data_IF_285418091630
#
_entry.id   IF_285418091630
#
_cell.length_a   1.000
_cell.length_b   1.000
_cell.length_c   1.000
_cell.angle_alpha   90.00
_cell.angle_beta   90.00
_cell.angle_gamma   90.00
#
_symmetry.space_group_name_H-M   'P 1'
#
loop_
_entity.id
_entity.type
_entity.pdbx_description
1 polymer ?
#
# COMPACT_ATOMS: atom_id res chain seq x y z
N UNK A 1 -42.87 64.13 -30.91
CA UNK A 1 -42.31 63.11 -31.38
C UNK A 1 -42.39 61.64 -30.89
N UNK A 2 -43.29 61.22 -31.28
CA UNK A 2 -43.56 60.05 -32.05
C UNK A 2 -42.60 58.57 -31.47
N UNK A 3 -43.03 57.65 -30.62
CA UNK A 3 -42.94 56.08 -30.86
C UNK A 3 -41.53 55.69 -30.82
N UNK A 4 -40.78 54.85 -30.15
CA UNK A 4 -41.32 52.97 -30.71
C UNK A 4 -41.14 52.19 -29.34
N UNK A 5 -42.51 51.16 -29.55
CA UNK A 5 -42.14 50.06 -28.63
C UNK A 5 -41.56 48.82 -29.39
N UNK A 6 -40.61 47.69 -28.23
CA UNK A 6 -40.01 46.81 -28.97
C UNK A 6 -40.20 45.94 -27.69
N UNK A 7 -40.89 45.02 -27.52
CA UNK A 7 -41.34 43.78 -27.27
C UNK A 7 -40.57 42.38 -28.02
N UNK A 8 -40.02 41.68 -27.09
CA UNK A 8 -39.88 40.50 -27.18
C UNK A 8 -39.23 39.53 -26.01
N UNK A 9 -39.91 38.72 -25.61
CA UNK A 9 -39.93 37.60 -25.56
C UNK A 9 -39.15 36.29 -25.73
N UNK A 10 -38.91 35.35 -24.61
CA UNK A 10 -38.93 33.82 -24.58
C UNK A 10 -37.14 33.32 -25.22
N UNK A 11 -36.20 32.78 -24.58
CA UNK A 11 -36.21 31.62 -24.16
C UNK A 11 -35.35 31.61 -23.21
N UNK A 12 -35.82 30.35 -22.25
CA UNK A 12 -35.65 29.57 -21.39
C UNK A 12 -34.21 29.11 -21.56
N UNK A 13 -32.90 28.68 -20.72
CA UNK A 13 -32.19 28.08 -20.44
C UNK A 13 -32.18 27.41 -19.16
N UNK A 14 -33.42 26.13 -18.98
CA UNK A 14 -32.93 25.43 -18.51
C UNK A 14 -31.49 24.92 -18.24
N UNK A 15 -30.75 25.13 -17.37
CA UNK A 15 -29.65 25.09 -17.38
C UNK A 15 -29.39 23.45 -16.54
N UNK A 16 -29.48 22.37 -17.46
CA UNK A 16 -29.99 21.24 -16.81
C UNK A 16 -28.57 20.81 -16.25
N UNK A 17 -28.75 21.28 -14.61
CA UNK A 17 -28.12 20.50 -13.66
C UNK A 17 -27.05 19.20 -14.00
N UNK A 18 -25.66 19.64 -14.50
CA UNK A 18 -25.06 18.36 -14.67
C UNK A 18 -24.32 17.92 -13.45
N UNK A 19 -24.98 16.74 -12.86
CA UNK A 19 -24.52 15.87 -12.09
C UNK A 19 -22.81 15.49 -11.94
N UNK A 20 -22.12 16.42 -12.31
CA UNK A 20 -20.65 15.96 -11.84
C UNK A 20 -20.52 15.35 -11.09
N UNK A 21 -21.07 13.89 -11.24
CA UNK A 21 -20.38 12.72 -10.06
C UNK A 21 -19.10 12.95 -9.74
N UNK A 22 -19.06 13.37 -8.32
CA UNK A 22 -17.77 13.59 -7.36
C UNK A 22 -16.93 12.40 -8.05
N UNK A 23 -15.64 12.29 -8.75
CA UNK A 23 -14.77 11.15 -8.56
C UNK A 23 -14.41 11.36 -7.11
N UNK A 24 -14.35 10.22 -6.73
CA UNK A 24 -13.51 9.99 -5.08
C UNK A 24 -12.47 10.65 -5.31
N UNK A 25 -12.09 11.80 -4.65
CA UNK A 25 -10.78 12.12 -4.60
C UNK A 25 -10.03 11.18 -3.62
N UNK A 26 -9.23 11.10 -4.48
CA UNK A 26 -7.99 10.37 -4.03
C UNK A 26 -7.21 11.08 -2.97
N UNK A 27 -7.32 11.09 -1.91
CA UNK A 27 -6.39 11.91 -1.02
C UNK A 27 -4.78 10.87 -1.31
N UNK A 28 -3.85 12.09 -1.60
CA UNK A 28 -2.73 11.36 -1.76
C UNK A 28 -1.64 11.83 -0.54
N UNK A 29 -1.68 10.84 0.34
CA UNK A 29 -0.38 11.06 1.47
C UNK A 29 0.69 11.68 0.59
N UNK A 30 1.38 12.61 1.20
CA UNK A 30 3.08 12.52 0.90
C UNK A 30 3.65 11.56 1.15
N UNK A 31 4.88 10.60 0.42
CA UNK A 31 5.45 10.23 0.51
C UNK A 31 6.32 10.33 1.97
N UNK A 32 6.32 9.19 2.62
CA UNK A 32 6.88 9.11 3.73
C UNK A 32 8.18 8.16 3.74
N UNK A 33 8.95 9.45 4.38
CA UNK A 33 10.93 8.52 4.34
C UNK A 33 10.73 7.97 5.84
N UNK A 34 11.56 6.21 5.62
CA UNK A 34 11.63 5.95 6.75
C UNK A 34 12.99 5.62 6.78
N UNK A 35 13.60 5.40 7.89
CA UNK A 35 14.82 4.58 8.00
C UNK A 35 14.99 3.33 8.42
N UNK A 36 15.97 2.61 7.68
CA UNK A 36 16.07 1.15 8.22
C UNK A 36 17.10 0.44 8.62
N UNK A 37 17.10 -0.16 9.25
CA UNK A 37 18.22 -0.83 10.10
C UNK A 37 18.09 -2.35 9.57
N UNK A 38 19.12 -2.82 8.88
CA UNK A 38 18.85 -3.90 8.53
C UNK A 38 20.18 -5.02 8.51
N UNK A 39 19.66 -6.23 9.38
CA UNK A 39 20.77 -7.24 8.96
C UNK A 39 20.95 -7.94 8.28
N UNK A 40 22.00 -8.37 7.74
CA UNK A 40 22.15 -9.53 6.50
C UNK A 40 22.77 -10.56 7.30
N UNK A 41 22.80 -11.84 7.38
CA UNK A 41 22.89 -12.68 7.74
C UNK A 41 23.11 -14.09 6.61
N UNK A 42 24.58 -14.00 6.19
CA UNK A 42 24.95 -14.42 5.01
C UNK A 42 25.59 -16.17 6.15
N UNK A 43 24.90 -17.00 7.00
CA UNK A 43 25.16 -17.94 7.81
C UNK A 43 26.81 -17.76 8.25
N UNK A 44 27.85 -18.72 7.90
CA UNK A 44 28.63 -19.42 7.30
C UNK A 44 30.01 -18.09 7.23
N UNK A 45 29.53 -17.22 6.13
CA UNK A 45 30.06 -16.04 5.85
C UNK A 45 30.32 -14.59 6.52
N UNK A 46 29.40 -14.56 7.47
CA UNK A 46 28.81 -13.72 8.65
C UNK A 46 27.54 -13.28 8.63
N UNK A 47 27.83 -11.73 9.67
CA UNK A 47 26.43 -11.20 10.13
C UNK A 47 26.81 -9.45 9.46
N UNK A 48 26.36 -8.74 8.84
CA UNK A 48 26.40 -7.70 8.77
C UNK A 48 25.01 -6.37 9.16
N UNK A 49 25.37 -5.50 9.43
CA UNK A 49 24.12 -4.50 9.60
C UNK A 49 24.97 -3.28 9.05
N UNK A 50 23.45 -2.70 7.86
CA UNK A 50 23.37 -1.70 6.98
C UNK A 50 22.24 -0.84 7.61
N UNK A 51 22.83 0.42 7.50
CA UNK A 51 21.77 1.67 7.61
C UNK A 51 21.63 1.89 5.98
N UNK A 52 20.26 2.17 6.25
CA UNK A 52 19.58 2.99 4.82
C UNK A 52 18.11 3.67 4.90
N UNK A 53 17.62 3.79 4.12
CA UNK A 53 16.34 4.63 3.79
C UNK A 53 15.45 3.96 2.79
N UNK A 54 14.05 4.35 3.18
CA UNK A 54 13.22 3.93 2.14
C UNK A 54 11.94 4.89 1.71
N UNK A 55 11.54 5.12 0.73
CA UNK A 55 10.58 5.85 1.57
C UNK A 55 9.31 5.14 0.88
N UNK A 56 7.99 5.18 1.97
CA UNK A 56 6.70 4.87 1.45
C UNK A 56 5.96 5.45 0.90
N UNK A 57 4.92 5.33 -0.08
CA UNK A 57 3.87 5.88 -0.99
C UNK A 57 2.57 5.24 -0.54
N UNK A 58 2.04 5.43 0.04
CA UNK A 58 0.51 4.87 0.24
C UNK A 58 -0.63 6.07 0.06
N UNK A 59 -1.53 5.27 -1.03
CA UNK A 59 -2.31 6.46 -1.61
C UNK A 59 -3.81 5.38 -1.08
N UNK A 60 -4.62 6.07 -0.61
CA UNK A 60 -5.82 5.51 -0.13
C UNK A 60 -7.38 6.64 -0.68
N UNK A 61 -8.46 6.26 -1.17
CA UNK A 61 -8.97 7.52 -1.20
C UNK A 61 -9.54 8.23 0.19
N UNK A 62 -9.91 9.58 0.47
CA UNK A 62 -10.18 10.22 1.59
C UNK A 62 -10.87 9.30 2.13
N UNK A 63 -12.20 9.02 1.49
CA UNK A 63 -13.58 8.27 2.36
C UNK A 63 -13.65 6.91 1.49
N UNK A 64 -13.94 6.30 2.55
CA UNK A 64 -13.84 4.53 2.26
C UNK A 64 -15.45 4.42 2.85
N UNK A 65 -16.48 3.51 1.91
CA UNK A 65 -18.07 2.54 2.30
C UNK A 65 -17.36 1.41 3.25
N UNK A 66 -17.71 1.28 4.58
CA UNK A 66 -17.80 -0.09 5.16
C UNK A 66 -18.45 -1.15 4.19
N UNK A 67 -18.20 -2.29 3.92
CA UNK A 67 -18.31 -3.41 3.31
C UNK A 67 -18.06 -3.39 2.10
N UNK A 68 -17.84 -2.08 1.26
CA UNK A 68 -17.52 -1.84 -0.19
C UNK A 68 -15.81 -2.35 -0.32
N UNK A 69 -15.53 -2.25 -1.61
CA UNK A 69 -14.37 -2.55 -2.22
C UNK A 69 -13.81 -1.28 -2.34
N UNK A 70 -12.33 -1.23 -2.03
CA UNK A 70 -11.77 0.50 -2.58
C UNK A 70 -10.38 -0.50 -2.71
N UNK A 71 -9.25 0.55 -3.30
CA UNK A 71 -8.18 0.31 -3.78
C UNK A 71 -7.32 0.87 -3.05
N UNK A 72 -6.52 0.46 -2.65
CA UNK A 72 -5.18 1.38 -1.99
C UNK A 72 -3.84 0.98 -2.79
N UNK A 73 -3.27 2.12 -3.30
CA UNK A 73 -1.88 2.14 -4.24
C UNK A 73 -0.51 1.94 -3.55
N UNK A 74 0.26 1.30 -3.52
CA UNK A 74 1.12 0.92 -2.22
C UNK A 74 2.35 0.71 -3.38
N UNK A 75 3.71 1.71 -2.69
CA UNK A 75 4.77 2.20 -4.00
C UNK A 75 6.54 2.06 -2.67
N UNK A 76 6.77 1.23 -3.01
CA UNK A 76 8.13 1.25 -2.39
C UNK A 76 9.34 1.68 -3.26
N UNK A 77 9.87 2.70 -2.87
CA UNK A 77 11.19 3.65 -3.34
C UNK A 77 12.35 2.01 -3.29
N UNK A 78 13.20 2.02 -4.52
CA UNK A 78 14.10 1.33 -4.51
C UNK A 78 15.05 1.54 -3.12
N UNK A 79 15.68 0.43 -2.47
CA UNK A 79 16.76 0.83 -1.54
C UNK A 79 17.72 0.06 -2.47
N UNK A 80 18.60 0.92 -1.88
CA UNK A 80 20.49 0.59 -2.68
C UNK A 80 21.26 0.24 -1.30
N UNK A 81 22.12 -0.56 -1.53
CA UNK A 81 22.85 -0.87 -0.72
C UNK A 81 24.62 -0.74 -1.25
N UNK A 82 25.24 0.16 -1.12
CA UNK A 82 26.61 -0.07 -1.61
C UNK A 82 27.79 -0.27 -0.41
N UNK A 83 28.39 -1.53 -1.31
CA UNK A 83 29.26 -2.06 -0.24
C UNK A 83 30.39 -3.12 -1.15
N UNK A 84 31.90 -2.62 -1.04
CA UNK A 84 32.81 -3.41 -1.91
C UNK A 84 32.51 -4.69 -1.90
N UNK A 85 32.57 -5.50 -0.75
CA UNK A 85 32.42 -6.99 -0.56
C UNK A 85 31.41 -7.86 -1.69
N UNK A 86 30.36 -7.15 -2.31
CA UNK A 86 29.29 -7.42 -3.38
C UNK A 86 29.99 -7.34 -4.75
N UNK A 87 30.75 -6.69 -4.65
CA UNK A 87 32.13 -6.93 -5.80
C UNK A 87 32.90 -8.19 -6.35
N UNK A 88 32.60 -9.23 -5.13
CA UNK A 88 32.80 -10.58 -5.08
C UNK A 88 31.49 -11.38 -5.48
N UNK A 89 30.52 -11.02 -5.34
CA UNK A 89 29.18 -11.72 -6.18
C UNK A 89 28.52 -11.72 -7.45
N UNK A 90 28.80 -12.45 -8.15
CA UNK A 90 28.43 -13.07 -9.36
C UNK A 90 27.10 -12.53 -9.94
N UNK A 91 26.23 -13.59 -9.38
CA UNK A 91 24.99 -12.98 -9.27
C UNK A 91 23.88 -13.55 -8.25
N UNK A 92 22.63 -12.64 -7.96
CA UNK A 92 22.32 -12.77 -7.04
C UNK A 92 20.55 -13.27 -7.53
N UNK A 93 20.06 -13.79 -6.40
CA UNK A 93 18.24 -13.98 -6.65
C UNK A 93 17.50 -13.80 -5.23
N UNK A 94 16.76 -13.07 -5.26
CA UNK A 94 15.84 -13.08 -4.22
C UNK A 94 14.71 -14.50 -4.30
N UNK A 95 15.05 -14.66 -3.08
CA UNK A 95 14.30 -16.46 -3.33
C UNK A 95 12.38 -16.13 -2.46
N UNK A 96 12.94 -15.26 -1.45
CA UNK A 96 11.34 -14.95 -0.79
C UNK A 96 11.73 -13.76 -0.56
N UNK A 97 10.54 -12.96 -0.15
CA UNK A 97 10.73 -11.36 0.27
C UNK A 97 9.00 -11.12 1.40
N UNK A 98 9.45 -10.27 2.43
CA UNK A 98 7.92 -9.78 2.67
C UNK A 98 7.68 -8.49 2.91
N UNK A 99 7.07 -7.72 2.84
CA UNK A 99 6.93 -6.53 3.35
C UNK A 99 5.58 -6.60 4.11
N UNK A 100 5.89 -6.15 5.30
CA UNK A 100 4.67 -5.83 6.11
C UNK A 100 4.50 -4.39 7.07
N UNK A 101 3.00 -4.24 6.77
CA UNK A 101 2.36 -2.52 6.95
C UNK A 101 1.23 -3.45 7.99
N UNK A 102 1.37 -2.33 9.07
CA UNK A 102 0.02 -2.47 10.11
C UNK A 102 -1.04 -1.62 9.59
N UNK A 103 -2.48 -2.38 9.24
CA UNK A 103 -3.80 -2.12 8.81
C UNK A 103 -4.75 -1.73 9.76
N UNK A 104 -4.72 -2.42 10.82
CA UNK A 104 -5.38 -2.46 11.92
C UNK A 104 -6.42 -4.04 11.66
N UNK A 105 -7.36 -3.97 12.77
CA UNK A 105 -8.28 -5.40 12.33
C UNK A 105 -9.34 -4.95 11.74
N UNK A 106 -9.63 -3.98 11.48
CA UNK A 106 -10.86 -3.09 10.17
C UNK A 106 -11.17 -3.43 9.16
N UNK A 107 -9.80 -3.78 8.58
CA UNK A 107 -9.87 -4.09 7.22
C UNK A 107 -9.52 -5.62 7.03
N UNK A 108 -9.90 -6.31 5.85
CA UNK A 108 -9.27 -7.65 5.05
C UNK A 108 -9.08 -7.24 3.55
N UNK A 109 -8.93 -8.25 2.93
CA UNK A 109 -8.89 -8.63 1.54
C UNK A 109 -10.07 -8.78 1.02
N UNK A 110 -10.32 -7.62 -0.33
CA UNK A 110 -11.71 -7.84 -0.81
C UNK A 110 -11.86 -8.94 -1.70
N UNK A 111 -11.14 -9.42 -1.79
CA UNK A 111 -10.75 -10.70 -2.14
C UNK A 111 -9.02 -11.37 -2.40
N UNK A 112 -8.78 -12.84 -3.14
CA UNK A 112 -7.37 -13.20 -2.77
C UNK A 112 -6.72 -12.59 -3.48
N UNK A 113 -5.90 -12.49 -3.29
CA UNK A 113 -4.32 -11.30 -4.19
C UNK A 113 -3.57 -12.17 -3.76
N UNK A 114 -2.49 -12.81 -5.35
CA UNK A 114 -1.60 -13.54 -5.09
C UNK A 114 -0.62 -12.86 -4.09
N UNK A 115 0.17 -13.27 -3.46
CA UNK A 115 1.27 -12.48 -2.57
C UNK A 115 0.78 -11.56 -1.68
N UNK A 116 -0.19 -11.68 -1.38
CA UNK A 116 -1.22 -10.41 -0.50
C UNK A 116 -1.45 -11.16 0.92
N UNK A 117 -1.39 -11.10 1.92
CA UNK A 117 -2.23 -11.97 3.39
C UNK A 117 -2.45 -10.71 3.99
N UNK A 118 -3.66 -10.62 4.86
CA UNK A 118 -3.82 -9.83 6.16
C UNK A 118 -4.20 -10.94 7.79
N UNK A 119 -3.40 -10.82 8.12
CA UNK A 119 -3.51 -11.17 9.70
C UNK A 119 -2.81 -10.42 10.73
N UNK A 120 -3.65 -10.52 11.72
CA UNK A 120 -3.28 -9.68 12.69
C UNK A 120 -3.01 -8.24 12.87
N UNK A 121 -3.93 -7.76 11.96
CA UNK A 121 -4.04 -6.29 11.60
C UNK A 121 -2.60 -6.07 10.77
N UNK A 122 -1.92 -7.14 10.32
CA UNK A 122 -0.74 -6.79 9.45
C UNK A 122 -1.15 -7.30 8.11
N UNK A 123 -0.77 -6.48 7.46
CA UNK A 123 -0.99 -6.53 5.80
C UNK A 123 0.55 -6.98 5.33
N UNK A 124 0.99 -8.18 4.93
CA UNK A 124 2.07 -8.89 4.77
C UNK A 124 1.75 -9.21 2.93
N UNK A 125 2.98 -8.50 2.10
CA UNK A 125 3.36 -8.26 0.66
C UNK A 125 4.45 -9.57 0.62
N UNK A 126 4.27 -10.65 0.22
CA UNK A 126 5.22 -11.79 -0.25
C UNK A 126 5.84 -11.50 -1.53
N UNK A 127 6.86 -12.09 -2.21
CA UNK A 127 7.38 -12.42 -2.92
C UNK A 127 7.63 -11.47 -4.13
N UNK A 128 7.32 -9.70 -3.93
CA UNK A 128 7.16 -8.71 -4.78
C UNK A 128 8.75 -8.36 -4.92
N UNK A 129 9.41 -8.14 -3.99
CA UNK A 129 10.63 -7.36 -3.89
C UNK A 129 11.28 -7.92 -5.02
N UNK A 130 12.33 -7.53 -5.84
CA UNK A 130 12.98 -7.76 -6.88
C UNK A 130 14.71 -7.14 -5.83
N UNK A 131 15.55 -8.03 -6.85
CA UNK A 131 16.71 -7.70 -5.84
C UNK A 131 18.00 -7.47 -7.27
N UNK A 132 18.39 -6.92 -7.67
CA UNK A 132 19.27 -6.55 -8.47
C UNK A 132 21.15 -6.27 -8.21
N UNK A 133 22.41 -6.75 -8.57
CA UNK A 133 23.22 -6.50 -8.49
C UNK A 133 24.00 -5.76 -9.27
N UNK A 134 24.61 -5.24 -9.18
CA UNK A 134 25.75 -4.01 -10.26
C UNK A 134 27.02 -3.32 -9.54
N UNK A 135 27.88 -4.67 -9.96
CA UNK A 135 29.52 -4.05 -8.62
C UNK A 135 29.24 -4.58 -7.89
N UNK A 136 29.43 -3.13 -6.69
CA UNK A 136 29.83 -2.98 -5.42
C UNK A 136 27.55 -2.66 -5.05
N UNK A 137 27.15 -2.76 -5.88
CA UNK A 137 25.92 -2.38 -5.32
C UNK A 137 24.52 -2.64 -5.58
N UNK A 138 23.76 -3.38 -4.68
CA UNK A 138 22.66 -4.28 -4.51
C UNK A 138 21.67 -2.87 -4.41
N UNK A 139 20.31 -3.40 -5.33
CA UNK A 139 19.19 -2.44 -5.60
C UNK A 139 17.83 -3.49 -5.66
N UNK A 140 17.10 -3.12 -3.87
CA UNK A 140 15.76 -3.98 -3.60
C UNK A 140 15.30 -3.23 -4.23
N UNK A 141 14.05 -3.58 -4.86
CA UNK A 141 12.89 -2.71 -5.67
C UNK A 141 11.34 -3.54 -5.97
N UNK A 142 9.98 -2.72 -5.49
CA UNK A 142 9.11 -3.44 -5.74
C UNK A 142 8.49 -2.64 -6.99
N UNK A 143 7.37 -3.52 -7.64
CA UNK A 143 6.81 -2.79 -8.20
C UNK A 143 5.55 -1.85 -7.60
N UNK A 144 5.20 -0.81 -8.42
CA UNK A 144 3.97 -0.36 -7.26
C UNK A 144 2.83 -1.47 -7.89
N UNK A 145 1.88 -1.35 -6.85
CA UNK A 145 0.72 -2.47 -6.31
C UNK A 145 -0.62 -1.75 -5.73
N UNK A 146 -1.38 -2.52 -6.87
CA UNK A 146 -3.12 -1.71 -6.03
C UNK A 146 -3.47 -2.73 -5.60
N UNK A 147 -4.00 -2.74 -4.15
CA UNK A 147 -4.54 -3.84 -3.31
C UNK A 147 -5.83 -3.24 -3.33
N UNK A 148 -6.55 -4.36 -3.45
CA UNK A 148 -8.67 -4.35 -2.99
C UNK A 148 -8.55 -4.65 -1.77
N UNK A 149 -9.28 -3.94 -1.20
CA UNK A 149 -9.19 -3.96 0.31
C UNK A 149 -10.95 -3.74 0.68
N UNK A 150 -11.46 -4.00 1.22
CA UNK A 150 -12.83 -4.03 2.11
C UNK A 150 -12.64 -3.55 3.77
N UNK A 151 -13.30 -2.73 3.90
CA UNK A 151 -13.52 -2.12 5.58
C UNK A 151 -14.37 -2.53 5.96
N UNK A 152 -14.39 -3.17 7.23
CA UNK A 152 -14.89 -4.11 7.93
C UNK A 152 -15.39 -3.55 9.28
N UNK A 153 -15.34 -2.30 9.73
CA UNK A 153 -15.94 -2.17 10.55
C UNK A 153 -15.36 -0.01 10.99
N UNK A 154 -15.41 0.02 11.82
CA UNK A 154 -14.24 0.99 12.68
C UNK A 154 -14.85 2.30 11.72
N UNK A 155 -13.98 3.50 12.60
CA UNK A 155 -14.02 5.02 11.97
C UNK A 155 -13.20 5.00 11.15
N UNK A 156 -11.76 4.67 10.82
CA UNK A 156 -10.69 4.84 9.98
C UNK A 156 -9.99 3.48 9.63
N UNK A 157 -9.46 3.86 8.14
CA UNK A 157 -8.50 2.16 8.06
C UNK A 157 -7.17 3.70 7.81
N UNK A 158 -6.14 2.97 8.98
CA UNK A 158 -4.70 3.16 8.77
C UNK A 158 -3.65 2.10 8.47
N UNK A 159 -3.15 2.31 7.27
CA UNK A 159 -1.83 2.14 7.14
C UNK A 159 -0.22 2.92 8.16
N UNK A 160 0.00 1.83 8.36
CA UNK A 160 0.77 2.34 8.97
C UNK A 160 2.11 1.26 9.04
N UNK A 161 3.80 1.80 9.45
CA UNK A 161 5.05 0.96 10.19
C UNK A 161 5.07 -0.03 10.77
N UNK A 162 5.19 -1.17 10.54
CA UNK A 162 6.09 -2.48 11.77
C UNK A 162 7.13 -2.15 11.82
N UNK A 163 7.48 -2.36 13.37
CA UNK A 163 8.90 -3.02 13.74
C UNK A 163 9.46 -3.80 12.68
N UNK A 164 9.43 -5.20 12.15
CA UNK A 164 10.04 -5.48 11.02
C UNK A 164 9.87 -5.29 9.85
N UNK A 165 9.93 -4.37 8.81
CA UNK A 165 9.29 -3.78 8.05
C UNK A 165 9.39 -4.65 6.90
N UNK A 166 10.59 -5.45 6.24
CA UNK A 166 10.86 -6.80 5.01
C UNK A 166 11.56 -7.13 5.91
N UNK A 167 11.87 -8.62 5.12
CA UNK A 167 12.78 -9.33 5.48
C UNK A 167 12.63 -9.93 3.35
N UNK A 168 13.91 -10.54 3.46
CA UNK A 168 14.34 -11.04 2.15
C UNK A 168 15.19 -12.43 2.66
N UNK A 169 14.72 -13.29 1.76
CA UNK A 169 16.09 -14.28 1.76
C UNK A 169 16.93 -14.40 0.19
N UNK A 170 17.67 -14.35 -0.11
CA UNK A 170 19.07 -13.96 -1.14
C UNK A 170 19.25 -14.60 -1.29
N UNK A 171 19.78 -15.50 -2.47
CA UNK A 171 20.73 -16.50 -3.38
C UNK A 171 21.57 -16.07 -3.78
N UNK A 172 22.87 -15.83 -3.25
CA UNK A 172 24.29 -15.47 -4.04
C UNK A 172 24.88 -16.14 -4.21
N UNK A 173 25.66 -16.28 -5.58
CA UNK A 173 26.50 -17.23 -6.02
C UNK A 173 27.80 -16.53 -6.37
N UNK A 174 28.64 -16.97 -5.39
CA UNK A 174 30.07 -16.48 -5.17
C UNK A 174 30.97 -16.93 -6.17
N UNK A 175 31.58 -17.24 -7.59
CA UNK A 175 32.11 -18.36 -8.40
C UNK A 175 31.65 -19.61 -8.72
N UNK A 176 31.94 -20.46 -8.09
CA UNK A 176 31.35 -21.93 -8.51
C UNK A 176 30.14 -22.29 -6.65
N UNK A 177 30.24 -21.52 -5.64
CA UNK A 177 29.26 -21.42 -4.72
C UNK A 177 28.41 -20.63 -4.57
N UNK A 178 27.36 -21.33 -4.26
CA UNK A 178 26.46 -20.92 -3.71
C UNK A 178 26.41 -20.10 -2.03
N UNK A 179 25.75 -19.14 -1.79
CA UNK A 179 25.56 -18.36 -0.21
C UNK A 179 23.81 -18.32 -0.12
N UNK A 180 23.09 -18.58 0.96
CA UNK A 180 21.98 -18.02 1.58
C UNK A 180 21.86 -17.07 2.45
N UNK A 181 21.67 -15.62 2.04
CA UNK A 181 21.77 -14.94 3.30
C UNK A 181 19.74 -14.39 3.35
N UNK A 182 19.86 -14.42 4.70
CA UNK A 182 18.99 -13.71 5.42
C UNK A 182 19.16 -11.95 5.61
N UNK A 183 17.88 -11.22 5.73
CA UNK A 183 17.84 -10.31 5.87
C UNK A 183 16.45 -9.74 6.46
N UNK A 184 16.54 -8.74 7.40
CA UNK A 184 15.20 -8.20 8.52
C UNK A 184 15.97 -6.86 8.20
N UNK A 185 14.84 -6.08 7.74
CA UNK A 185 14.91 -4.73 8.01
C UNK A 185 14.11 -4.24 8.86
N UNK A 186 14.06 -3.13 9.89
CA UNK A 186 13.91 -2.35 11.15
C UNK A 186 13.52 -1.22 10.97
N UNK A 187 12.24 -0.50 10.99
CA UNK A 187 12.16 0.83 11.26
C UNK A 187 11.08 1.22 12.45
N UNK A 188 10.85 2.55 12.61
CA UNK A 188 10.44 2.84 13.57
C UNK A 188 8.86 2.39 13.31
N UNK A 189 7.93 1.60 14.43
CA UNK A 189 7.02 1.23 14.02
C UNK A 189 5.88 2.03 13.88
N UNK A 190 4.50 1.71 13.85
CA UNK A 190 3.13 3.12 14.49
C UNK A 190 3.54 4.60 13.17
N UNK A 191 4.44 4.63 12.63
CA UNK A 191 4.32 5.72 11.74
C UNK A 191 3.08 5.43 10.94
N UNK A 192 2.10 6.49 10.54
CA UNK A 192 0.93 6.88 9.88
C UNK A 192 1.38 7.02 8.53
N UNK A 193 1.25 6.43 7.66
CA UNK A 193 1.56 6.33 6.15
C UNK A 193 0.47 6.85 5.20
N UNK A 194 -0.52 6.39 5.55
CA UNK A 194 -1.85 6.95 4.86
C UNK A 194 -3.14 6.84 5.76
N UNK A 195 -4.18 7.46 5.76
CA UNK A 195 -5.79 7.39 6.13
C UNK A 195 -6.57 7.07 5.72
N UNK A 196 -7.80 6.81 5.57
CA UNK A 196 -9.40 7.00 4.95
C UNK A 196 -10.27 6.81 6.33
N UNK A 197 -11.22 7.94 6.15
CA UNK A 197 -12.66 7.80 6.95
C UNK A 197 -13.64 6.72 6.58
N UNK A 198 -13.60 6.03 7.51
CA UNK A 198 -14.76 5.18 6.70
C UNK A 198 -16.81 5.69 7.06
N UNK A 199 -16.75 5.02 6.08
CA UNK A 199 -18.42 5.94 6.27
C UNK A 199 -19.59 4.73 6.39
N UNK A 200 -20.48 4.53 7.18
CA UNK A 200 -21.36 3.65 6.98
C UNK A 200 -21.75 3.10 6.04
N UNK A 201 -21.98 1.79 5.86
CA UNK A 201 -22.37 1.16 4.35
C UNK A 201 -24.19 1.07 4.35
N UNK A 202 -24.74 1.41 3.25
CA UNK A 202 -26.35 1.28 3.44
C UNK A 202 -27.17 -0.06 4.36
N UNK A 203 -27.27 -0.27 5.49
CA UNK A 203 -28.02 -1.08 5.78
C UNK A 203 -29.11 -1.06 4.97
N UNK A 204 -29.29 -2.77 4.69
CA UNK A 204 -30.66 -2.88 3.72
C UNK A 204 -31.40 -3.15 5.06
N UNK A 205 -32.47 -2.21 5.05
CA UNK A 205 -33.74 -2.46 6.72
C UNK A 205 -34.34 -3.32 5.70
N UNK A 206 -34.62 -4.36 6.47
CA UNK A 206 -35.39 -5.55 6.39
C UNK A 206 -36.50 -5.29 7.21
N UNK A 207 -37.16 -4.30 6.61
CA UNK A 207 -39.04 -4.26 7.34
C UNK A 207 -39.30 -5.43 7.54
N UNK A 208 -39.89 -5.92 8.28
CA UNK A 208 -41.16 -6.27 9.05
C UNK A 208 -41.88 -7.59 8.45
N UNK A 209 -41.95 -8.56 9.03
CA UNK A 209 -43.45 -9.36 8.90
C UNK A 209 -43.44 -10.13 10.66
N UNK A 210 -44.63 -9.07 10.96
CA UNK A 210 -45.89 -9.54 11.84
C UNK A 210 -45.19 -10.31 13.08
N UNK A 211 -45.97 -9.89 14.29
CA UNK A 211 -46.87 -10.14 15.25
C UNK A 211 -47.45 -11.29 14.75
N UNK A 212 -47.51 -12.14 16.33
CA UNK A 212 -49.18 -13.39 15.70
C UNK A 212 -50.01 -12.54 17.00
N UNK A 213 -51.00 -12.20 16.01
CA UNK A 213 -52.38 -11.84 17.00
C UNK A 213 -52.65 -13.46 17.15
N UNK A 214 -53.48 -14.02 18.56
CA UNK A 214 -54.51 -14.96 18.83
C UNK A 214 -53.67 -16.38 19.41
#
# INVERSE_FOLDING_TARGET
MRHLRKTSIRSGIIATSLLIGTLPHVAYAAPVAAPLHCTIDAGRFGKTVQDTHTTFDVSLPEKVTAVETFVAKFKLSDVTIHNDTLKKIGSIKMEKSAINLHVGDNVQLAEPQPGLTISNGILTISDKLTAALHRDTLTASAPELNIKLRATGGNSVVFATTKEVTTGTVRARVFIFSATAHSSCTTTPDVQLASATVVPGKTTANNETTLPEE
#
